data_IF_160035291915
#
_entry.id   IF_160035291915
#
_cell.length_a   1.000
_cell.length_b   1.000
_cell.length_c   1.000
_cell.angle_alpha   90.00
_cell.angle_beta   90.00
_cell.angle_gamma   90.00
#
_symmetry.space_group_name_H-M   'P 1'
#
loop_
_entity.id
_entity.type
_entity.pdbx_description
1 polymer ?
#
# COMPACT_ATOMS: atom_id res chain seq x y z
N UNK A 1 -17.60 -50.92 21.58
CA UNK A 1 -16.35 -50.65 21.50
C UNK A 1 -16.69 -50.14 20.10
N UNK A 2 -16.79 -48.46 20.27
CA UNK A 2 -16.98 -47.33 18.97
C UNK A 2 -15.67 -47.48 18.43
N UNK A 3 -15.52 -48.10 17.17
CA UNK A 3 -14.11 -47.52 16.26
C UNK A 3 -14.02 -46.40 16.11
N UNK A 4 -12.87 -45.85 16.08
CA UNK A 4 -12.62 -44.28 16.03
C UNK A 4 -12.45 -44.46 14.35
N UNK A 5 -13.42 -43.95 13.68
CA UNK A 5 -13.17 -43.31 12.36
C UNK A 5 -12.62 -42.32 12.26
N UNK A 6 -11.70 -42.30 11.94
CA UNK A 6 -10.48 -40.97 11.63
C UNK A 6 -10.62 -41.30 9.78
N UNK A 7 -11.49 -39.54 9.71
CA UNK A 7 -11.71 -39.48 8.14
C UNK A 7 -10.62 -38.75 7.54
N UNK A 8 -9.73 -38.74 6.75
CA UNK A 8 -8.75 -38.34 6.72
C UNK A 8 -9.40 -37.51 5.04
N UNK A 9 -9.53 -35.97 5.23
CA UNK A 9 -9.77 -34.89 4.32
C UNK A 9 -8.57 -33.80 3.46
N UNK A 10 -8.73 -33.75 2.45
CA UNK A 10 -7.16 -32.77 1.79
C UNK A 10 -8.14 -31.54 1.57
N UNK A 11 -8.13 -30.42 1.97
CA UNK A 11 -8.21 -29.32 1.51
C UNK A 11 -7.38 -28.19 0.50
N UNK A 12 -7.47 -28.27 -0.47
CA UNK A 12 -6.62 -27.07 -1.07
C UNK A 12 -7.58 -25.74 -1.43
N UNK A 13 -6.71 -24.98 -0.91
CA UNK A 13 -7.24 -23.09 -0.39
C UNK A 13 -6.08 -22.99 -1.61
N UNK A 14 -6.35 -22.83 -3.45
CA UNK A 14 -6.03 -22.26 -3.90
C UNK A 14 -5.90 -20.50 -3.43
N UNK A 15 -5.21 -19.50 -3.07
CA UNK A 15 -5.17 -18.17 -2.22
C UNK A 15 -4.25 -17.69 -3.74
N UNK A 16 -4.97 -17.35 -4.56
CA UNK A 16 -4.56 -16.58 -5.78
C UNK A 16 -4.34 -15.32 -4.96
N UNK A 17 -3.25 -14.19 -5.31
CA UNK A 17 -2.65 -12.97 -4.91
C UNK A 17 -3.93 -12.12 -5.36
N UNK A 18 -3.62 -10.42 -4.21
CA UNK A 18 -4.81 -9.97 -4.42
C UNK A 18 -5.03 -9.68 -5.81
N UNK A 19 -4.60 -9.89 -6.48
CA UNK A 19 -4.91 -9.95 -8.36
C UNK A 19 -6.27 -11.06 -8.84
N UNK A 20 -6.71 -11.93 -7.91
CA UNK A 20 -7.77 -12.69 -8.12
C UNK A 20 -9.11 -12.80 -7.33
N UNK A 21 -8.54 -11.23 -6.23
CA UNK A 21 -9.99 -11.09 -5.64
C UNK A 21 -10.86 -10.13 -6.45
N UNK A 22 -12.05 -10.97 -7.10
CA UNK A 22 -13.20 -10.31 -7.90
C UNK A 22 -13.59 -11.60 -7.20
N UNK A 23 -14.86 -11.11 -6.31
CA UNK A 23 -16.07 -11.56 -5.39
C UNK A 23 -16.61 -12.84 -6.11
N UNK A 24 -16.48 -13.11 -7.68
CA UNK A 24 -17.56 -14.39 -7.70
C UNK A 24 -16.94 -15.55 -8.20
N UNK A 25 -16.09 -15.44 -8.01
CA UNK A 25 -14.92 -16.94 -8.24
C UNK A 25 -15.17 -17.76 -7.48
N UNK A 26 -15.78 -17.25 -6.22
CA UNK A 26 -15.88 -18.03 -4.66
C UNK A 26 -17.47 -18.98 -4.77
N UNK A 27 -18.81 -18.57 -5.73
CA UNK A 27 -19.85 -18.93 -5.75
C UNK A 27 -19.26 -20.03 -6.74
N UNK A 28 -18.83 -20.59 -8.08
CA UNK A 28 -18.88 -21.13 -8.80
C UNK A 28 -17.63 -22.07 -8.01
N UNK A 29 -16.75 -22.30 -7.47
CA UNK A 29 -15.96 -23.22 -6.76
C UNK A 29 -16.69 -24.05 -5.92
N UNK A 30 -17.82 -23.25 -4.95
CA UNK A 30 -18.50 -23.72 -4.37
C UNK A 30 -20.21 -24.68 -5.01
N UNK A 31 -20.60 -24.11 -6.19
CA UNK A 31 -21.07 -24.85 -7.09
C UNK A 31 -20.30 -26.66 -7.76
N UNK A 32 -19.36 -26.23 -7.89
CA UNK A 32 -17.88 -27.33 -8.40
C UNK A 32 -17.74 -28.32 -7.26
N UNK A 33 -18.18 -27.88 -6.21
CA UNK A 33 -18.23 -29.05 -4.65
C UNK A 33 -19.55 -29.56 -4.48
N UNK A 34 -20.44 -28.85 -4.91
CA UNK A 34 -21.72 -29.33 -4.47
C UNK A 34 -23.08 -29.88 -5.34
N UNK A 35 -22.42 -30.37 -6.58
CA UNK A 35 -23.48 -31.51 -7.51
C UNK A 35 -22.77 -32.92 -7.54
N UNK A 36 -22.71 -33.79 -6.35
CA UNK A 36 -22.45 -35.21 -6.57
C UNK A 36 -22.15 -35.74 -5.09
N UNK A 37 -22.84 -35.57 -3.83
CA UNK A 37 -23.78 -36.27 -3.43
C UNK A 37 -24.25 -35.36 -2.07
N UNK A 38 -25.36 -36.24 -1.91
CA UNK A 38 -26.35 -35.58 -0.89
C UNK A 38 -27.16 -34.33 -1.18
N UNK A 39 -28.01 -34.41 -1.89
CA UNK A 39 -29.42 -33.95 -2.00
C UNK A 39 -30.41 -35.29 -1.98
N UNK A 40 -30.06 -35.97 -0.50
CA UNK A 40 -31.88 -35.99 0.23
C UNK A 40 -31.87 -35.84 1.48
N UNK A 41 -32.93 -35.02 2.45
CA UNK A 41 -33.44 -34.63 3.13
C UNK A 41 -32.02 -33.18 3.85
N UNK A 42 -33.05 -32.42 3.72
CA UNK A 42 -33.42 -31.29 5.05
C UNK A 42 -34.44 -30.58 4.00
N UNK A 43 -35.53 -30.77 4.14
CA UNK A 43 -36.45 -29.55 4.43
C UNK A 43 -37.18 -28.99 5.38
N UNK A 44 -37.44 -27.95 5.56
CA UNK A 44 -37.70 -27.28 6.74
C UNK A 44 -36.69 -26.93 8.14
N UNK A 45 -36.35 -25.57 7.90
CA UNK A 45 -35.97 -24.63 9.12
C UNK A 45 -36.30 -23.04 8.65
N UNK A 46 -37.39 -22.71 9.31
CA UNK A 46 -37.65 -21.02 9.26
C UNK A 46 -36.65 -20.50 10.32
N UNK A 47 -35.94 -19.33 10.06
CA UNK A 47 -35.13 -18.70 10.80
C UNK A 47 -36.01 -16.80 10.42
N UNK A 48 -36.59 -16.63 10.86
CA UNK A 48 -37.41 -15.36 11.45
C UNK A 48 -36.32 -14.65 12.26
N UNK A 49 -35.58 -13.07 12.04
CA UNK A 49 -34.96 -12.56 13.11
C UNK A 49 -33.66 -12.93 13.51
N UNK A 50 -32.22 -12.45 12.96
CA UNK A 50 -31.43 -11.73 13.86
C UNK A 50 -30.97 -10.00 13.42
N UNK A 51 -31.41 -9.77 14.54
CA UNK A 51 -30.79 -8.04 14.16
C UNK A 51 -29.45 -7.68 14.36
N UNK A 52 -29.09 -6.32 13.14
CA UNK A 52 -27.50 -6.14 13.08
C UNK A 52 -27.48 -4.61 14.01
N UNK A 53 -26.44 -5.56 15.08
CA UNK A 53 -25.51 -4.26 15.03
C UNK A 53 -24.03 -3.97 15.36
N UNK A 54 -23.44 -3.34 14.43
CA UNK A 54 -21.72 -3.44 13.91
C UNK A 54 -21.33 -2.04 14.32
N UNK A 55 -21.62 -1.31 15.22
CA UNK A 55 -21.18 -0.06 15.39
C UNK A 55 -19.91 -0.06 16.39
N UNK A 56 -19.87 -0.73 16.97
CA UNK A 56 -18.47 -0.54 18.40
C UNK A 56 -17.70 -1.73 18.26
N UNK A 57 -17.06 -1.74 17.63
CA UNK A 57 -15.72 -2.60 16.57
C UNK A 57 -14.10 -2.03 16.36
N UNK A 58 -14.61 -0.91 15.73
CA UNK A 58 -13.60 -0.13 14.66
C UNK A 58 -12.87 0.67 16.02
N UNK A 59 -12.71 0.77 17.54
CA UNK A 59 -12.13 2.12 17.30
C UNK A 59 -10.88 1.60 18.50
N UNK A 60 -10.72 0.23 18.69
CA UNK A 60 -8.92 0.50 19.05
C UNK A 60 -8.06 -0.22 18.42
N UNK A 61 -7.46 0.33 17.27
CA UNK A 61 -6.24 -0.53 16.27
C UNK A 61 -5.08 -0.03 16.20
N UNK A 62 -5.04 1.49 16.48
CA UNK A 62 -3.39 2.01 16.71
C UNK A 62 -2.86 1.80 17.34
N UNK A 63 -2.61 1.19 18.74
CA UNK A 63 -2.02 1.33 19.75
C UNK A 63 -1.82 -0.20 20.06
N UNK A 64 -2.64 -1.32 19.06
CA UNK A 64 -2.35 -2.79 19.61
C UNK A 64 -1.68 -3.74 18.68
N UNK A 65 -0.95 -3.27 17.83
CA UNK A 65 -0.35 -4.01 16.74
C UNK A 65 1.03 -4.65 17.33
N UNK A 66 1.34 -3.61 17.99
CA UNK A 66 2.73 -3.56 18.87
C UNK A 66 2.47 -4.29 19.84
N UNK A 67 1.40 -4.15 20.36
CA UNK A 67 0.85 -5.02 21.62
C UNK A 67 0.44 -6.57 21.55
N UNK A 68 0.03 -6.68 20.44
CA UNK A 68 -0.28 -7.81 19.71
C UNK A 68 0.70 -8.91 19.26
N UNK A 69 1.73 -8.54 18.79
CA UNK A 69 3.02 -9.72 18.95
C UNK A 69 3.89 -10.34 19.66
N UNK A 70 3.66 -9.08 20.93
CA UNK A 70 3.89 -9.98 22.41
C UNK A 70 2.96 -11.05 23.53
N UNK A 71 1.94 -10.81 22.81
CA UNK A 71 0.40 -11.37 23.55
C UNK A 71 -0.13 -12.75 23.19
N UNK A 72 0.44 -12.98 22.25
CA UNK A 72 -0.62 -14.23 21.32
C UNK A 72 0.37 -15.28 21.44
N UNK A 73 -0.35 -15.79 22.85
CA UNK A 73 0.53 -17.24 23.72
C UNK A 73 -0.65 -18.36 22.77
N UNK A 74 0.39 -19.49 22.00
CA UNK A 74 -0.17 -20.26 21.41
C UNK A 74 -0.88 -20.90 22.43
N UNK A 75 -2.28 -21.01 22.28
CA UNK A 75 -2.97 -22.32 23.41
C UNK A 75 -2.68 -23.76 22.53
N UNK A 76 -2.31 -24.61 23.46
CA UNK A 76 -2.17 -26.15 22.70
C UNK A 76 -3.27 -26.75 22.20
N UNK A 77 -4.56 -26.36 22.46
CA UNK A 77 -5.67 -26.93 21.91
C UNK A 77 -6.43 -25.89 21.30
N UNK A 78 -6.86 -25.44 20.08
CA UNK A 78 -8.23 -25.13 19.98
C UNK A 78 -9.46 -25.16 20.16
N UNK A 79 -10.32 -24.49 20.76
CA UNK A 79 -12.29 -25.18 21.32
C UNK A 79 -12.69 -24.59 20.68
N UNK A 80 -12.57 -23.50 20.06
CA UNK A 80 -13.51 -22.70 19.00
C UNK A 80 -13.52 -22.21 17.72
N UNK A 81 -14.34 -21.92 17.35
CA UNK A 81 -13.51 -20.78 15.45
C UNK A 81 -12.75 -19.86 15.95
N UNK A 82 -12.90 -18.93 17.15
CA UNK A 82 -12.23 -17.79 17.12
C UNK A 82 -10.94 -18.51 18.17
N UNK A 83 -10.68 -19.31 18.88
CA UNK A 83 -9.29 -20.10 18.86
C UNK A 83 -8.79 -20.22 18.11
N UNK A 84 -9.19 -21.08 16.95
CA UNK A 84 -8.90 -21.78 15.96
C UNK A 84 -7.99 -20.79 14.72
N UNK A 85 -8.89 -19.60 14.94
CA UNK A 85 -8.43 -18.36 14.26
C UNK A 85 -7.22 -17.72 14.84
N UNK A 86 -6.98 -17.61 16.15
CA UNK A 86 -6.20 -17.41 16.81
C UNK A 86 -4.64 -18.47 16.70
N UNK A 87 -4.77 -19.38 16.61
CA UNK A 87 -4.33 -20.85 16.37
C UNK A 87 -3.47 -20.21 14.73
N UNK A 88 -4.15 -19.84 13.65
CA UNK A 88 -4.32 -19.73 12.38
C UNK A 88 -3.23 -18.34 12.38
N UNK A 89 -3.65 -17.07 12.72
CA UNK A 89 -3.44 -15.84 12.84
C UNK A 89 -1.87 -16.04 13.53
N UNK A 90 -1.46 -16.48 14.65
CA UNK A 90 -0.36 -16.67 15.20
C UNK A 90 0.71 -17.62 14.11
N UNK A 91 0.33 -18.45 13.51
CA UNK A 91 1.37 -18.81 12.16
C UNK A 91 1.52 -17.86 10.99
N UNK A 92 0.62 -17.30 10.70
CA UNK A 92 0.80 -16.41 9.88
C UNK A 92 1.37 -15.74 10.05
N UNK A 93 1.53 -14.90 11.08
CA UNK A 93 2.07 -13.56 12.04
C UNK A 93 3.58 -14.04 11.65
N UNK A 94 3.78 -15.10 12.02
CA UNK A 94 5.88 -15.92 12.22
C UNK A 94 6.00 -16.53 10.82
N UNK A 95 5.37 -16.19 9.93
CA UNK A 95 5.74 -16.74 8.67
C UNK A 95 5.93 -18.36 8.29
N UNK A 96 5.32 -19.21 9.44
CA UNK A 96 5.19 -20.37 9.38
C UNK A 96 4.51 -21.23 7.89
N UNK A 97 5.79 -21.75 7.47
CA UNK A 97 4.98 -22.67 5.94
C UNK A 97 4.59 -23.91 6.38
N UNK A 98 4.79 -24.80 7.37
CA UNK A 98 4.42 -26.17 7.88
C UNK A 98 4.26 -26.15 9.45
N UNK A 99 3.31 -26.14 9.25
CA UNK A 99 2.45 -26.12 11.15
C UNK A 99 1.26 -27.04 11.24
N UNK A 100 0.87 -27.58 12.69
CA UNK A 100 0.03 -28.29 13.06
C UNK A 100 -1.10 -27.56 14.10
N UNK A 101 -2.16 -27.38 14.29
CA UNK A 101 -3.39 -26.82 14.99
C UNK A 101 -4.13 -28.56 15.39
N UNK A 102 -4.45 -28.39 16.35
CA UNK A 102 -4.78 -28.80 17.73
C UNK A 102 -6.49 -28.68 17.96
N UNK A 103 -7.83 -29.32 17.28
CA UNK A 103 -8.70 -28.46 17.89
C UNK A 103 -9.30 -29.77 18.38
N UNK A 104 -10.55 -29.19 19.47
CA UNK A 104 -11.00 -29.70 21.07
C UNK A 104 -12.08 -29.64 20.71
N UNK A 105 -13.62 -29.90 19.73
CA UNK A 105 -14.59 -29.32 19.95
C UNK A 105 -15.26 -30.12 18.90
N UNK A 106 -16.58 -29.48 18.97
CA UNK A 106 -17.98 -30.44 17.76
C UNK A 106 -16.89 -30.24 16.65
N UNK A 107 -17.20 -31.13 15.38
CA UNK A 107 -16.80 -31.35 14.52
C UNK A 107 -17.54 -31.75 13.28
N UNK A 108 -19.17 -31.45 13.37
CA UNK A 108 -19.63 -32.35 12.07
C UNK A 108 -20.20 -31.00 11.30
N UNK A 109 -19.47 -29.84 11.66
CA UNK A 109 -19.62 -28.83 10.19
C UNK A 109 -18.09 -28.03 10.41
N UNK A 110 -16.76 -29.09 10.00
CA UNK A 110 -15.44 -29.13 10.71
C UNK A 110 -15.04 -28.13 9.44
N UNK A 111 -15.73 -28.51 8.08
CA UNK A 111 -15.28 -27.99 6.75
C UNK A 111 -15.72 -26.00 7.09
N UNK A 112 -16.75 -25.90 7.48
CA UNK A 112 -17.08 -24.80 7.65
C UNK A 112 -16.47 -23.94 8.60
N UNK A 113 -16.20 -25.36 9.86
CA UNK A 113 -15.33 -23.79 10.74
C UNK A 113 -14.07 -23.72 10.76
N UNK A 114 -13.70 -24.76 9.82
CA UNK A 114 -12.06 -24.23 9.09
C UNK A 114 -12.04 -23.33 8.04
N UNK A 115 -12.90 -22.97 7.37
CA UNK A 115 -13.30 -21.89 6.47
C UNK A 115 -12.84 -20.66 6.88
N UNK A 116 -13.69 -20.61 8.11
CA UNK A 116 -14.39 -19.31 8.94
C UNK A 116 -12.88 -19.08 9.65
N UNK A 117 -12.71 -20.05 10.47
CA UNK A 117 -11.24 -19.78 11.47
C UNK A 117 -10.08 -19.12 10.58
N UNK A 118 -9.61 -19.66 8.98
CA UNK A 118 -8.81 -19.35 8.41
C UNK A 118 -9.21 -17.71 7.75
N UNK A 119 -10.65 -17.28 7.56
CA UNK A 119 -11.12 -16.07 7.10
C UNK A 119 -11.15 -15.16 7.94
N UNK A 120 -11.49 -15.54 8.79
CA UNK A 120 -11.29 -14.12 10.34
C UNK A 120 -9.70 -14.63 10.50
N UNK A 121 -8.42 -15.70 10.81
CA UNK A 121 -7.33 -15.34 10.78
C UNK A 121 -6.51 -14.12 9.92
N UNK A 122 -6.95 -14.27 8.54
CA UNK A 122 -6.38 -13.61 7.19
C UNK A 122 -7.10 -12.33 7.39
N UNK A 123 -7.87 -11.72 7.73
CA UNK A 123 -8.30 -10.98 7.64
C UNK A 123 -8.10 -9.70 9.30
N UNK A 124 -7.30 -10.25 10.24
CA UNK A 124 -6.54 -9.71 11.26
C UNK A 124 -5.55 -8.40 11.13
N UNK A 125 -4.63 -9.29 9.85
CA UNK A 125 -3.65 -7.99 9.75
C UNK A 125 -3.42 -8.19 7.96
N UNK A 126 -3.67 -6.93 7.30
CA UNK A 126 -3.85 -6.54 6.08
C UNK A 126 -2.52 -6.73 5.39
N UNK A 127 -1.47 -6.44 6.18
CA UNK A 127 -0.26 -6.66 5.69
C UNK A 127 0.12 -8.08 5.54
N UNK A 128 -0.15 -8.96 6.38
CA UNK A 128 -0.10 -10.49 6.23
C UNK A 128 -1.09 -10.75 5.23
N UNK A 129 -2.29 -10.53 5.46
CA UNK A 129 -3.16 -10.61 4.08
C UNK A 129 -2.40 -10.91 2.75
N UNK A 130 -2.28 -9.75 2.50
CA UNK A 130 -1.73 -9.45 1.44
C UNK A 130 -0.05 -10.12 0.90
N UNK A 131 0.65 -11.14 2.02
CA UNK A 131 1.39 -11.82 1.48
C UNK A 131 1.04 -13.14 1.52
N UNK A 132 -0.19 -13.91 1.75
CA UNK A 132 -0.41 -14.83 1.67
C UNK A 132 -0.92 -15.51 0.35
N UNK A 133 0.01 -16.45 0.04
CA UNK A 133 -0.23 -17.75 -0.71
C UNK A 133 -1.16 -18.99 -0.74
N UNK A 134 -0.92 -19.63 -2.09
CA UNK A 134 -1.63 -21.22 -1.82
C UNK A 134 -1.96 -21.70 -0.71
N UNK A 135 -2.61 -22.45 -0.05
CA UNK A 135 -2.40 -23.47 1.50
C UNK A 135 -3.48 -24.72 1.18
N UNK A 136 -2.48 -25.30 1.17
CA UNK A 136 -3.08 -26.75 1.31
C UNK A 136 -3.57 -27.21 3.00
N UNK A 137 -4.30 -27.81 3.72
CA UNK A 137 -4.87 -28.45 4.67
C UNK A 137 -5.29 -29.52 4.77
N UNK A 138 -4.41 -30.39 5.17
CA UNK A 138 -4.66 -32.11 5.46
C UNK A 138 -5.31 -32.32 6.92
N UNK A 139 -6.52 -32.66 6.97
CA UNK A 139 -7.00 -32.69 8.34
C UNK A 139 -7.87 -34.59 8.43
N UNK A 140 -7.15 -34.72 10.17
CA UNK A 140 -7.75 -36.05 10.65
C UNK A 140 -8.39 -35.66 11.98
N UNK A 141 -9.77 -36.51 11.84
CA UNK A 141 -10.80 -35.98 12.76
C UNK A 141 -11.59 -37.05 13.34
N UNK A 142 -12.09 -36.87 14.62
CA UNK A 142 -13.37 -37.53 15.05
C UNK A 142 -14.50 -36.77 15.58
N UNK A 143 -15.33 -36.92 16.59
CA UNK A 143 -16.50 -35.94 16.86
C UNK A 143 -16.18 -35.28 17.36
N UNK A 144 -15.24 -34.90 18.02
CA UNK A 144 -14.31 -34.35 19.44
C UNK A 144 -13.06 -33.96 19.23
N UNK A 145 -12.54 -34.09 18.71
CA UNK A 145 -11.45 -33.25 17.58
C UNK A 145 -10.93 -33.55 16.13
N UNK A 146 -9.87 -32.47 16.00
CA UNK A 146 -9.30 -32.51 14.67
C UNK A 146 -8.10 -32.13 14.88
N UNK A 147 -7.46 -32.65 14.13
CA UNK A 147 -5.67 -32.11 13.76
C UNK A 147 -5.27 -31.56 12.45
N UNK A 148 -5.27 -30.45 12.30
CA UNK A 148 -5.17 -29.94 11.05
C UNK A 148 -3.38 -29.49 10.85
N UNK A 149 -2.69 -30.38 9.38
CA UNK A 149 -1.77 -30.20 9.19
C UNK A 149 -1.54 -29.07 8.01
N UNK A 150 -1.35 -28.08 7.87
CA UNK A 150 -1.01 -26.79 7.14
C UNK A 150 0.35 -27.06 6.58
N UNK A 151 0.03 -26.54 5.10
CA UNK A 151 1.25 -26.16 4.23
C UNK A 151 0.77 -25.10 3.68
N UNK A 152 1.16 -23.70 4.39
CA UNK A 152 0.82 -22.24 3.93
C UNK A 152 2.35 -21.56 2.95
N UNK A 153 1.99 -21.65 1.19
CA UNK A 153 2.83 -20.56 0.62
C UNK A 153 2.92 -18.57 0.64
N UNK A 154 3.54 -18.30 0.68
CA UNK A 154 3.77 -17.10 1.26
C UNK A 154 4.43 -16.05 -0.04
N UNK A 155 3.80 -14.86 -0.39
CA UNK A 155 4.99 -13.80 -1.38
C UNK A 155 6.15 -13.22 -0.62
N UNK A 156 6.46 -13.82 0.85
CA UNK A 156 7.86 -13.32 1.26
C UNK A 156 7.72 -14.40 2.50
N UNK A 157 8.62 -14.03 3.28
CA UNK A 157 9.43 -14.80 4.08
C UNK A 157 9.76 -14.35 5.84
N UNK A 158 9.64 -14.96 6.54
CA UNK A 158 10.29 -14.56 7.82
C UNK A 158 11.42 -14.05 7.90
N UNK A 159 12.71 -14.42 6.84
CA UNK A 159 14.23 -13.52 6.62
C UNK A 159 13.88 -11.95 6.14
N UNK A 160 12.88 -11.95 5.26
CA UNK A 160 12.55 -11.11 4.03
C UNK A 160 12.28 -9.96 5.22
N UNK A 161 11.19 -10.54 5.95
CA UNK A 161 10.13 -9.17 6.61
C UNK A 161 11.02 -8.89 7.98
N UNK A 162 12.20 -9.35 8.49
CA UNK A 162 13.33 -8.89 9.22
C UNK A 162 13.91 -7.47 8.37
N UNK A 163 14.42 -8.11 7.29
CA UNK A 163 14.68 -7.50 6.33
C UNK A 163 13.69 -5.80 6.20
N UNK A 164 12.71 -6.64 5.61
CA UNK A 164 12.03 -5.30 5.49
C UNK A 164 11.88 -4.76 6.69
N UNK A 165 11.08 -5.18 8.14
CA UNK A 165 11.14 -4.38 9.39
C UNK A 165 12.31 -3.29 9.49
N UNK A 166 13.44 -4.10 9.19
CA UNK A 166 15.22 -2.89 9.72
C UNK A 166 15.10 -2.19 8.30
N UNK A 167 14.96 -2.35 7.33
CA UNK A 167 15.12 -1.10 6.07
C UNK A 167 13.94 0.00 6.91
N UNK A 168 12.49 -0.51 6.90
CA UNK A 168 11.43 0.71 7.27
C UNK A 168 12.20 1.39 8.46
N UNK A 169 12.60 0.10 9.68
CA UNK A 169 12.97 1.11 10.45
C UNK A 169 13.74 2.36 10.60
N UNK A 170 15.28 2.33 9.65
CA UNK A 170 15.96 2.97 9.29
C UNK A 170 15.75 3.92 8.03
N UNK A 171 14.73 3.76 7.33
CA UNK A 171 14.32 4.88 6.68
C UNK A 171 13.45 5.43 7.64
N UNK A 172 12.86 5.57 8.41
CA UNK A 172 11.82 6.04 9.32
C UNK A 172 12.58 6.77 10.21
N UNK A 173 13.80 6.31 10.88
CA UNK A 173 14.58 7.25 11.81
C UNK A 173 15.39 8.47 11.06
N UNK A 174 15.05 8.82 9.78
CA UNK A 174 15.60 10.10 9.26
C UNK A 174 14.79 11.42 9.53
N UNK A 175 13.26 10.94 9.90
CA UNK A 175 12.46 12.10 10.19
C UNK A 175 12.09 11.77 11.73
N UNK A 176 11.81 13.11 11.84
CA UNK A 176 11.33 13.17 13.41
C UNK A 176 9.52 12.98 13.53
N UNK A 177 8.91 11.87 13.23
CA UNK A 177 7.47 11.47 13.26
C UNK A 177 6.80 12.23 14.30
N UNK A 178 7.17 12.95 15.32
CA UNK A 178 6.47 13.43 16.63
C UNK A 178 6.52 14.94 15.83
N UNK A 179 6.89 15.75 15.17
CA UNK A 179 6.99 17.13 14.63
C UNK A 179 6.16 16.89 13.19
N UNK A 180 5.56 16.19 12.44
CA UNK A 180 4.96 15.59 11.64
C UNK A 180 3.71 15.72 11.54
N UNK A 181 2.91 16.76 10.51
CA UNK A 181 1.27 16.19 10.72
C UNK A 181 0.99 15.12 10.12
N UNK A 182 0.02 14.32 9.83
CA UNK A 182 -0.44 13.51 8.99
C UNK A 182 -0.13 13.43 7.72
N UNK A 183 -0.37 14.82 6.85
CA UNK A 183 -0.25 15.20 6.08
C UNK A 183 1.58 14.97 5.48
N UNK A 184 2.62 15.48 6.16
CA UNK A 184 3.54 15.07 5.62
C UNK A 184 4.17 14.02 6.12
N UNK A 185 3.46 12.96 6.74
CA UNK A 185 3.92 12.09 6.83
C UNK A 185 3.45 11.20 5.84
N UNK A 186 2.22 11.29 4.71
CA UNK A 186 2.13 10.29 4.03
C UNK A 186 2.22 10.88 2.77
N UNK A 187 2.75 12.46 2.57
CA UNK A 187 3.50 12.70 1.50
C UNK A 187 5.44 12.25 1.47
N UNK A 188 5.71 12.10 3.06
CA UNK A 188 6.87 10.97 2.64
C UNK A 188 7.09 9.68 2.56
N UNK A 189 6.35 9.21 3.17
CA UNK A 189 6.14 7.38 2.51
C UNK A 189 5.78 7.54 0.94
N UNK A 190 5.10 8.29 0.64
CA UNK A 190 4.95 8.40 -0.87
C UNK A 190 6.10 8.93 -1.75
N UNK A 191 6.79 9.97 -1.27
CA UNK A 191 7.96 10.53 -2.51
C UNK A 191 8.82 9.63 -1.88
N UNK A 192 9.15 8.80 -0.88
CA UNK A 192 10.04 7.77 -0.91
C UNK A 192 10.05 6.46 -1.35
N UNK A 193 8.80 5.93 -1.35
CA UNK A 193 8.38 4.90 -2.22
C UNK A 193 8.65 5.09 -3.74
N UNK A 194 8.24 6.25 -4.47
CA UNK A 194 7.97 6.70 -5.56
C UNK A 194 9.62 6.70 -6.41
N UNK A 195 10.61 7.63 -5.73
CA UNK A 195 11.91 8.39 -5.66
C UNK A 195 12.60 6.42 -5.74
N UNK A 196 12.87 5.87 -4.81
CA UNK A 196 13.48 4.48 -4.67
C UNK A 196 12.50 3.49 -5.51
N UNK A 197 11.92 3.29 -6.52
CA UNK A 197 11.28 2.11 -6.85
C UNK A 197 10.94 2.31 -7.83
N UNK A 198 11.11 0.93 -9.56
CA UNK A 198 10.62 1.40 -10.52
C UNK A 198 9.19 0.37 -10.77
N UNK A 199 7.97 0.14 -11.48
CA UNK A 199 7.27 -0.80 -11.97
C UNK A 199 7.94 -1.17 -12.83
N UNK A 200 7.98 -2.88 -11.87
CA UNK A 200 7.86 -3.78 -13.11
C UNK A 200 7.99 -5.16 -12.59
N UNK A 201 7.77 -5.96 -13.28
CA UNK A 201 7.69 -7.54 -12.82
C UNK A 201 8.43 -8.30 -12.96
N UNK A 202 9.58 -7.50 -13.59
CA UNK A 202 11.25 -8.37 -13.38
C UNK A 202 11.78 -8.35 -12.38
N UNK A 203 11.78 -8.84 -11.19
CA UNK A 203 12.78 -9.10 -10.10
C UNK A 203 12.41 -11.05 -9.87
N UNK A 204 13.90 -10.72 -9.15
CA UNK A 204 14.31 -12.34 -8.40
C UNK A 204 13.22 -12.65 -7.00
N UNK A 205 12.59 -11.68 -6.41
CA UNK A 205 11.69 -12.02 -5.42
C UNK A 205 10.14 -11.76 -5.63
N UNK A 206 8.95 -11.65 -5.16
CA UNK A 206 7.68 -11.99 -5.39
C UNK A 206 7.97 -10.32 -5.82
N UNK A 207 7.49 -9.77 -6.94
CA UNK A 207 7.27 -8.74 -7.22
C UNK A 207 5.92 -7.34 -6.37
N UNK A 208 5.48 -8.43 -5.75
CA UNK A 208 3.97 -8.68 -5.30
C UNK A 208 4.58 -8.24 -3.09
N UNK A 209 5.73 -8.45 -3.41
CA UNK A 209 5.86 -8.18 -1.68
C UNK A 209 6.66 -6.85 -1.47
N UNK A 210 6.88 -6.06 -0.04
CA UNK A 210 7.60 -5.34 0.12
C UNK A 210 9.08 -5.48 0.46
N UNK A 211 9.43 -6.45 0.17
CA UNK A 211 10.86 -6.92 0.22
C UNK A 211 11.23 -6.81 -1.24
N UNK A 212 10.61 -7.00 -2.13
CA UNK A 212 10.89 -6.50 -3.47
C UNK A 212 11.40 -5.11 -3.76
N UNK A 213 10.27 -4.17 -3.37
CA UNK A 213 10.40 -3.03 -3.01
C UNK A 213 11.51 -2.28 -2.70
N UNK A 214 11.53 -2.64 -1.76
CA UNK A 214 12.75 -2.44 -0.98
C UNK A 214 14.83 -2.84 -0.98
N UNK A 215 14.57 -3.96 -1.85
CA UNK A 215 15.62 -4.97 -2.17
C UNK A 215 16.20 -4.83 -3.08
N UNK A 216 15.30 -4.73 -4.40
CA UNK A 216 15.28 -4.89 -6.05
C UNK A 216 15.13 -3.36 -6.60
N UNK A 217 14.54 -2.71 -5.89
CA UNK A 217 14.03 -1.03 -6.15
C UNK A 217 13.05 -1.18 -7.19
N UNK A 218 12.33 -2.66 -7.48
CA UNK A 218 10.74 -3.16 -8.34
C UNK A 218 10.55 -3.62 -7.47
N UNK A 219 8.89 -3.52 -7.88
CA UNK A 219 8.01 -4.08 -8.17
C UNK A 219 6.40 -3.88 -8.64
N UNK A 220 5.45 -4.54 -8.27
CA UNK A 220 3.97 -4.05 -8.64
C UNK A 220 3.13 -3.45 -7.52
N UNK A 221 1.96 -2.85 -7.97
CA UNK A 221 0.71 -2.46 -7.22
C UNK A 221 0.63 -2.52 -5.91
N UNK A 222 0.72 -4.15 -5.48
CA UNK A 222 0.63 -4.72 -4.09
C UNK A 222 2.03 -4.55 -3.45
N UNK A 223 3.49 -5.11 -3.95
CA UNK A 223 4.72 -4.65 -3.43
C UNK A 223 4.28 -2.71 -2.88
N UNK A 224 3.87 -1.80 -3.66
CA UNK A 224 4.09 -0.32 -3.19
C UNK A 224 2.96 -0.19 -2.10
N UNK A 225 1.58 -0.79 -2.17
CA UNK A 225 0.61 -0.68 -1.28
C UNK A 225 1.26 -1.17 -0.15
N UNK A 226 1.49 -2.92 0.56
CA UNK A 226 2.29 -3.13 1.17
C UNK A 226 3.35 -2.27 2.16
N UNK A 227 4.09 -1.91 1.33
CA UNK A 227 5.45 -1.34 1.86
C UNK A 227 4.73 0.06 2.06
N UNK A 228 3.95 0.79 1.69
CA UNK A 228 3.09 2.27 2.11
C UNK A 228 2.40 1.71 3.31
N UNK A 229 1.61 0.49 3.08
CA UNK A 229 0.86 0.59 4.44
C UNK A 229 1.66 0.27 6.05
N UNK A 230 2.45 -0.34 6.24
CA UNK A 230 3.72 -0.84 6.81
C UNK A 230 4.34 0.41 7.53
N UNK A 231 5.20 1.48 6.51
CA UNK A 231 5.53 2.82 6.86
C UNK A 231 4.78 3.40 7.56
N UNK A 232 3.69 3.71 6.60
CA UNK A 232 2.49 4.80 7.26
C UNK A 232 2.03 4.69 8.87
N UNK A 233 1.26 3.11 8.62
CA UNK A 233 1.28 2.57 10.11
C UNK A 233 2.50 2.74 11.36
N UNK A 234 3.75 2.42 10.94
CA UNK A 234 4.76 2.65 11.98
C UNK A 234 4.62 4.07 12.08
N UNK A 235 4.53 5.24 11.28
CA UNK A 235 4.68 6.56 11.37
C UNK A 235 3.24 7.08 12.42
N UNK A 236 2.32 6.09 12.67
CA UNK A 236 1.11 6.61 13.84
C UNK A 236 -0.22 6.83 12.13
N UNK A 237 0.14 6.56 11.64
CA UNK A 237 -1.12 6.76 10.53
C UNK A 237 -2.34 5.69 10.57
N UNK A 238 -3.15 6.00 10.95
CA UNK A 238 -4.44 4.81 10.54
C UNK A 238 -4.48 4.53 8.85
N UNK A 239 -4.16 3.57 8.49
CA UNK A 239 -4.23 3.14 7.05
C UNK A 239 -4.64 1.71 6.58
N UNK A 240 -5.40 1.71 6.00
CA UNK A 240 -6.09 0.22 5.05
C UNK A 240 -5.14 0.17 3.85
N UNK A 241 -4.84 -1.26 3.63
CA UNK A 241 -5.04 -1.92 2.43
C UNK A 241 -6.53 -2.18 1.84
N UNK A 242 -5.94 -1.47 0.06
CA UNK A 242 -7.91 -2.06 -0.63
C UNK A 242 -7.32 -2.51 -1.37
N UNK A 243 -7.91 -3.71 -2.00
CA UNK A 243 -7.99 -4.43 -3.11
C UNK A 243 -8.99 -4.02 -3.94
N UNK A 244 -8.99 -4.15 -5.19
CA UNK A 244 -9.80 -3.77 -6.20
C UNK A 244 -9.68 -4.01 -7.84
N UNK A 245 -10.19 -3.15 -8.74
CA UNK A 245 -9.94 -3.16 -10.15
C UNK A 245 -10.07 -2.09 -10.71
N UNK A 246 -9.34 -2.17 -11.57
CA UNK A 246 -8.61 -0.51 -12.73
C UNK A 246 -9.03 -1.22 -14.22
N UNK A 247 -9.18 -0.66 -15.46
CA UNK A 247 -9.33 -1.42 -16.56
C UNK A 247 -8.06 -1.94 -17.66
N UNK A 248 -7.07 -2.15 -16.79
CA UNK A 248 -6.17 -3.14 -16.92
C UNK A 248 -5.98 -4.59 -16.50
N UNK A 249 -7.15 -4.75 -15.15
CA UNK A 249 -7.28 -5.89 -14.05
C UNK A 249 -7.00 -5.61 -12.83
N UNK A 250 -6.89 -6.23 -11.79
CA UNK A 250 -6.69 -6.49 -10.60
C UNK A 250 -5.83 -5.04 -10.15
N UNK A 251 -5.92 -4.58 -8.92
CA UNK A 251 -5.26 -3.47 -8.41
C UNK A 251 -5.36 -3.63 -7.30
N UNK A 252 -4.17 -2.92 -6.07
CA UNK A 252 -4.11 -2.37 -4.83
C UNK A 252 -3.53 -1.16 -4.67
N UNK A 253 -4.19 -0.40 -3.54
CA UNK A 253 -3.84 0.97 -2.86
C UNK A 253 -3.99 1.06 -1.88
N UNK A 254 -3.56 2.52 -0.98
CA UNK A 254 -4.02 2.42 0.19
C UNK A 254 -5.20 3.33 0.40
N UNK A 255 -5.72 3.05 1.81
CA UNK A 255 -6.81 3.98 2.58
C UNK A 255 -6.09 4.86 3.51
N UNK A 256 -5.88 6.05 3.60
CA UNK A 256 -5.37 7.08 4.45
C UNK A 256 -6.16 7.51 5.46
N UNK A 257 -6.32 8.04 6.80
CA UNK A 257 -6.64 8.79 7.42
C UNK A 257 -5.61 10.15 7.95
N UNK A 258 -6.04 11.32 7.27
CA UNK A 258 -5.23 12.57 7.48
C UNK A 258 -6.28 13.68 8.23
N UNK A 259 -5.82 14.21 9.39
CA UNK A 259 -6.12 15.01 9.94
C UNK A 259 -8.15 14.56 10.52
N UNK A 260 -8.16 13.46 10.55
CA UNK A 260 -9.63 12.87 10.85
C UNK A 260 -10.45 12.11 10.25
N UNK A 261 -9.92 12.45 8.58
CA UNK A 261 -10.65 12.18 7.21
C UNK A 261 -9.87 11.58 6.78
N UNK A 262 -10.73 10.46 5.59
CA UNK A 262 -10.21 9.08 4.93
C UNK A 262 -9.51 9.84 3.34
N UNK A 263 -8.72 9.49 3.16
CA UNK A 263 -8.43 9.49 1.76
C UNK A 263 -8.02 8.64 0.93
N UNK A 264 -7.77 8.16 -0.62
CA UNK A 264 -7.14 6.71 -1.13
C UNK A 264 -5.74 7.71 -1.40
N UNK A 265 -4.67 6.92 -1.42
CA UNK A 265 -3.44 6.79 -1.78
C UNK A 265 -3.20 5.82 -2.40
N UNK A 266 -2.52 5.99 -4.25
CA UNK A 266 -2.55 4.83 -4.75
C UNK A 266 -0.92 5.43 -5.35
N UNK A 267 0.21 4.91 -4.46
CA UNK A 267 1.53 5.02 -4.56
C UNK A 267 2.09 4.28 -5.95
N UNK A 268 1.48 3.99 -6.55
CA UNK A 268 1.63 3.56 -7.51
C UNK A 268 1.11 4.25 -9.15
N UNK A 269 0.60 4.64 -8.52
CA UNK A 269 -0.25 5.77 -10.04
C UNK A 269 0.53 7.17 -9.76
N UNK A 270 1.16 7.15 -8.33
CA UNK A 270 2.25 8.23 -8.47
C UNK A 270 3.38 7.98 -8.82
N UNK A 271 3.78 6.68 -9.35
CA UNK A 271 4.83 6.77 -9.91
C UNK A 271 4.88 6.84 -11.32
N UNK A 272 5.69 7.83 -12.48
CA UNK A 272 6.02 8.02 -13.42
C UNK A 272 6.21 6.68 -14.60
N UNK A 273 5.58 6.52 -15.16
CA UNK A 273 6.36 5.06 -16.24
C UNK A 273 6.52 5.99 -17.77
N UNK A 274 6.88 5.66 -18.19
CA UNK A 274 8.65 5.59 -17.88
C UNK A 274 9.08 6.17 -16.56
N UNK A 275 9.85 5.27 -16.11
CA UNK A 275 10.63 5.79 -14.88
C UNK A 275 11.31 7.18 -15.12
N UNK A 276 11.13 7.63 -14.28
CA UNK A 276 12.05 9.43 -14.29
C UNK A 276 12.90 9.78 -12.97
N UNK A 277 12.86 8.90 -12.55
CA UNK A 277 13.94 8.46 -11.21
C UNK A 277 13.38 9.48 -9.90
N UNK A 278 14.06 10.52 -9.47
CA UNK A 278 13.26 11.50 -8.81
C UNK A 278 12.19 12.78 -8.38
N UNK A 279 11.61 11.98 -10.39
CA UNK A 279 10.19 12.86 -10.08
C UNK A 279 8.87 12.41 -9.85
N UNK A 280 8.45 12.49 -8.96
CA UNK A 280 7.14 12.25 -8.06
C UNK A 280 5.63 12.92 -8.59
N UNK A 281 4.71 11.65 -8.88
CA UNK A 281 3.49 12.65 -9.39
C UNK A 281 2.40 12.26 -7.75
N UNK A 282 1.65 13.56 -8.00
CA UNK A 282 0.59 12.79 -7.30
C UNK A 282 -1.08 12.93 -7.53
N UNK A 283 -0.72 12.62 -8.91
CA UNK A 283 -2.20 12.62 -9.23
C UNK A 283 -3.63 11.63 -8.26
N UNK A 284 -2.92 10.44 -7.52
CA UNK A 284 -3.69 9.86 -6.63
C UNK A 284 -3.25 10.22 -5.22
N UNK A 285 -2.96 11.45 -4.81
CA UNK A 285 -2.24 11.43 -3.73
C UNK A 285 -3.76 12.55 -2.92
N UNK A 286 -3.96 11.40 -1.94
CA UNK A 286 -4.87 12.09 -1.10
C UNK A 286 -6.00 12.73 -1.34
N UNK A 287 -7.02 11.55 -2.23
CA UNK A 287 -7.84 11.94 -3.38
C UNK A 287 -9.68 11.65 -2.82
N UNK A 288 -10.35 11.88 -2.83
CA UNK A 288 -11.35 11.36 -2.40
C UNK A 288 -12.00 9.87 -3.32
N UNK A 289 -13.22 9.24 -2.62
CA UNK A 289 -13.91 8.50 -3.64
C UNK A 289 -14.46 8.41 -5.31
N UNK A 290 -14.55 9.91 -4.86
CA UNK A 290 -15.24 10.44 -6.10
C UNK A 290 -14.44 10.61 -7.23
N UNK A 291 -13.16 10.85 -6.87
CA UNK A 291 -12.14 10.85 -8.25
C UNK A 291 -11.52 9.73 -8.24
N UNK A 292 -11.07 9.10 -7.17
CA UNK A 292 -10.80 7.41 -7.25
C UNK A 292 -11.73 6.62 -8.27
N UNK A 293 -13.39 7.20 -7.99
CA UNK A 293 -14.01 5.88 -8.85
C UNK A 293 -14.37 6.08 -10.23
N UNK A 294 -13.59 7.08 -10.53
CA UNK A 294 -13.53 7.58 -12.61
C UNK A 294 -12.53 6.19 -12.91
N UNK A 295 -11.54 5.39 -12.32
CA UNK A 295 -10.92 4.63 -13.04
C UNK A 295 -10.60 2.93 -11.84
N UNK A 296 -10.61 3.79 -10.67
CA UNK A 296 -10.62 2.48 -9.80
C UNK A 296 -12.47 1.82 -9.22
N UNK A 297 -12.49 0.87 -9.36
CA UNK A 297 -13.09 0.40 -8.61
C UNK A 297 -13.16 -0.80 -7.68
N UNK A 298 -13.35 -0.46 -6.13
CA UNK A 298 -13.59 -1.78 -5.13
C UNK A 298 -15.25 -1.53 -4.18
N UNK A 299 -14.88 -2.83 -3.63
CA UNK A 299 -16.47 -2.68 -2.81
C UNK A 299 -16.39 -2.07 -1.79
N UNK A 300 -17.24 -0.74 -2.19
CA UNK A 300 -17.02 0.23 -0.97
C UNK A 300 -17.70 0.18 0.08
N UNK A 301 -18.65 -1.04 0.72
CA UNK A 301 -18.90 -1.28 1.84
C UNK A 301 -17.98 -1.87 2.65
N UNK A 302 -16.63 -2.54 2.04
CA UNK A 302 -16.14 -3.00 3.00
C UNK A 302 -14.77 -1.92 3.49
N UNK A 303 -14.61 -0.65 3.41
CA UNK A 303 -13.96 0.54 3.41
C UNK A 303 -14.76 2.18 4.23
N UNK A 304 -14.07 2.56 4.94
CA UNK A 304 -14.95 3.74 5.00
C UNK A 304 -14.87 4.73 4.04
N UNK A 305 -15.43 5.76 3.93
CA UNK A 305 -15.64 6.77 2.72
C UNK A 305 -14.97 7.67 3.01
N UNK A 306 -14.24 8.17 1.71
CA UNK A 306 -13.41 9.04 1.37
C UNK A 306 -14.14 10.28 0.61
N UNK A 307 -14.23 11.53 1.62
CA UNK A 307 -15.14 12.43 0.77
C UNK A 307 -14.48 13.78 0.99
N UNK A 308 -13.62 13.99 1.89
CA UNK A 308 -12.49 15.32 1.94
C UNK A 308 -12.15 15.49 0.74
N UNK A 309 -11.81 16.77 0.19
CA UNK A 309 -11.20 17.38 -1.23
C UNK A 309 -10.38 18.38 -1.05
N UNK A 310 -9.63 18.21 0.32
CA UNK A 310 -8.66 19.53 1.30
C UNK A 310 -7.48 18.95 0.12
N UNK A 311 -7.26 18.35 -0.43
CA UNK A 311 -5.70 18.11 -1.11
C UNK A 311 -5.86 17.80 -2.37
N UNK A 312 -6.79 17.84 -3.06
CA UNK A 312 -6.96 18.02 -4.34
C UNK A 312 -6.01 18.81 -5.16
N UNK A 313 -5.59 20.07 -4.34
CA UNK A 313 -4.43 20.53 -5.57
C UNK A 313 -3.53 19.70 -5.84
N UNK A 314 -2.89 18.77 -5.25
CA UNK A 314 -1.40 18.12 -5.24
C UNK A 314 -1.65 17.45 -6.30
N UNK A 315 -2.86 16.64 -7.17
CA UNK A 315 -3.05 16.47 -8.53
C UNK A 315 -2.20 16.97 -9.37
N UNK A 316 -2.21 18.54 -9.04
CA UNK A 316 -1.94 19.47 -10.28
C UNK A 316 -0.18 19.87 -10.17
N UNK A 317 0.17 18.96 -9.60
CA UNK A 317 1.53 19.21 -9.32
C UNK A 317 2.71 18.16 -10.71
N UNK A 318 3.68 18.42 -11.08
CA UNK A 318 4.54 17.64 -11.31
C UNK A 318 5.87 18.25 -11.17
N UNK A 319 7.30 17.62 -11.28
CA UNK A 319 8.54 17.86 -11.37
C UNK A 319 8.75 19.15 -9.84
N UNK A 320 8.01 18.58 -8.66
CA UNK A 320 7.73 19.56 -7.88
C UNK A 320 9.06 19.20 -6.54
N UNK A 321 9.84 20.86 -6.43
CA UNK A 321 10.73 20.75 -5.68
C UNK A 321 10.29 21.45 -3.73
N UNK A 322 10.72 21.01 -2.95
CA UNK A 322 10.30 21.76 -1.87
C UNK A 322 11.43 22.12 -0.86
N UNK A 323 11.31 23.52 -0.54
CA UNK A 323 12.14 24.29 0.13
C UNK A 323 11.55 25.76 1.00
N UNK A 324 11.74 25.31 1.98
CA UNK A 324 11.48 26.24 3.49
C UNK A 324 9.79 26.17 3.44
N UNK A 325 9.01 25.30 3.49
CA UNK A 325 8.00 25.22 3.63
C UNK A 325 6.98 25.62 2.67
N UNK A 326 7.81 25.40 1.37
CA UNK A 326 6.72 25.69 0.05
C UNK A 326 7.45 24.94 -1.00
N UNK A 327 6.49 24.27 -1.76
CA UNK A 327 6.41 23.60 -2.86
C UNK A 327 6.47 24.48 -4.19
N UNK A 328 7.31 23.99 -4.75
CA UNK A 328 7.86 25.03 -6.25
C UNK A 328 7.34 23.41 -7.11
N UNK A 329 6.65 23.61 -8.23
CA UNK A 329 5.83 22.77 -9.14
C UNK A 329 5.59 23.16 -10.54
N UNK A 330 5.69 22.29 -11.54
CA UNK A 330 5.14 22.28 -12.72
C UNK A 330 3.32 21.84 -12.73
N UNK A 331 3.23 22.88 -12.54
CA UNK A 331 1.04 23.24 -12.81
C UNK A 331 0.88 22.34 -14.14
N UNK A 332 0.39 20.95 -13.87
CA UNK A 332 0.09 20.42 -15.38
C UNK A 332 -1.20 20.83 -16.00
N UNK A 333 -2.30 21.27 -14.80
CA UNK A 333 -3.43 22.08 -15.35
C UNK A 333 -3.14 23.42 -16.06
N UNK A 334 -1.84 24.24 -15.91
CA UNK A 334 -1.88 25.40 -16.41
C UNK A 334 -0.44 25.61 -17.25
N UNK A 335 -0.75 24.49 -18.26
CA UNK A 335 0.77 24.52 -19.31
C UNK A 335 1.86 23.89 -18.79
N UNK A 336 2.15 23.31 -17.51
CA UNK A 336 2.95 23.24 -17.26
C UNK A 336 4.10 24.49 -16.31
N UNK A 337 3.16 25.60 -16.14
CA UNK A 337 3.57 27.00 -15.53
C UNK A 337 4.34 26.98 -14.49
N UNK A 338 5.10 27.58 -13.77
CA UNK A 338 5.86 27.42 -12.17
C UNK A 338 4.91 27.94 -11.42
N UNK A 339 4.61 27.11 -10.31
CA UNK A 339 3.85 27.44 -9.55
C UNK A 339 4.56 27.35 -8.04
N UNK A 340 4.25 28.53 -6.80
CA UNK A 340 4.41 28.05 -5.35
C UNK A 340 3.12 27.96 -4.80
N UNK A 341 2.80 26.91 -3.78
CA UNK A 341 2.13 26.19 -2.49
C UNK A 341 3.46 27.02 -1.43
N UNK A 342 2.31 27.59 -0.50
CA UNK A 342 2.84 27.46 1.03
C UNK A 342 2.52 26.18 1.58
N UNK A 343 2.82 25.39 2.27
CA UNK A 343 2.25 23.89 3.11
C UNK A 343 2.00 24.91 4.30
N UNK A 344 2.15 26.14 4.69
CA UNK A 344 1.48 26.60 6.21
C UNK A 344 -0.15 27.14 6.10
N UNK A 345 -0.53 27.79 4.64
CA UNK A 345 -1.61 28.51 4.67
C UNK A 345 -1.93 27.81 3.15
N UNK A 346 -1.56 26.81 2.69
CA UNK A 346 -2.38 26.40 1.34
C UNK A 346 -2.36 27.56 0.31
N UNK A 347 -1.98 28.28 0.42
CA UNK A 347 -1.97 29.49 -0.66
C UNK A 347 -1.15 29.46 -1.77
N UNK A 348 -1.53 29.51 -3.08
CA UNK A 348 -0.69 28.45 -4.75
C UNK A 348 -0.69 29.91 -4.74
N UNK A 349 -0.11 30.41 -5.54
CA UNK A 349 1.00 31.54 -6.70
C UNK A 349 1.33 30.77 -8.05
N UNK A 350 1.31 31.49 -8.99
CA UNK A 350 1.73 31.33 -9.82
C UNK A 350 2.89 32.45 -10.30
N UNK A 351 4.33 31.86 -10.06
CA UNK A 351 5.44 32.74 -10.16
C UNK A 351 5.82 33.06 -11.77
N UNK A 352 5.83 32.69 -12.93
CA UNK A 352 5.62 32.96 -14.31
C UNK A 352 5.06 32.12 -14.97
N UNK A 353 4.93 32.85 -16.27
CA UNK A 353 4.45 32.02 -17.35
C UNK A 353 5.18 31.13 -18.13
N UNK A 354 6.35 30.99 -18.05
CA UNK A 354 7.69 29.93 -18.31
C UNK A 354 7.24 28.85 -17.96
N UNK A 355 7.26 27.47 -19.24
CA UNK A 355 6.72 26.32 -18.74
C UNK A 355 8.35 25.63 -18.08
N UNK A 356 8.08 25.04 -16.31
CA UNK A 356 9.11 25.08 -15.67
C UNK A 356 9.07 22.91 -15.34
N UNK A 357 10.12 22.21 -15.75
CA UNK A 357 10.29 21.00 -15.60
C UNK A 357 11.63 20.87 -14.76
N UNK A 358 11.85 19.84 -14.31
CA UNK A 358 12.96 19.40 -13.76
C UNK A 358 13.59 20.53 -12.82
N UNK A 359 12.98 20.50 -11.85
CA UNK A 359 12.72 22.01 -10.72
C UNK A 359 13.92 21.88 -9.41
N UNK A 360 14.47 22.49 -9.09
CA UNK A 360 15.20 22.64 -7.93
C UNK A 360 15.61 23.75 -7.39
N UNK A 361 16.41 23.99 -5.99
CA UNK A 361 16.65 25.65 -5.61
C UNK A 361 17.75 25.55 -4.91
N UNK A 362 18.28 26.42 -4.57
CA UNK A 362 19.51 26.67 -3.95
C UNK A 362 19.34 28.16 -3.44
N UNK A 363 19.04 28.61 -2.09
CA UNK A 363 19.02 29.87 -1.47
C UNK A 363 18.11 30.50 -1.69
N UNK A 364 17.90 31.68 -2.05
CA UNK A 364 16.55 32.03 -2.39
C UNK A 364 16.27 32.24 -4.03
N UNK A 365 17.07 30.85 -5.00
CA UNK A 365 16.99 30.42 -6.56
C UNK A 365 16.08 29.14 -6.72
N UNK A 366 15.12 29.26 -7.18
CA UNK A 366 14.46 28.61 -8.09
C UNK A 366 15.47 28.17 -9.40
N UNK A 367 15.98 26.93 -9.84
CA UNK A 367 16.15 26.53 -10.81
C UNK A 367 15.43 25.49 -11.91
N UNK A 368 15.21 25.71 -12.89
CA UNK A 368 14.75 25.39 -13.76
C UNK A 368 14.83 25.13 -15.46
N UNK A 369 14.48 23.85 -16.28
CA UNK A 369 14.40 23.78 -17.74
C UNK A 369 13.52 24.45 -18.26
N UNK A 370 13.45 25.47 -18.90
CA UNK A 370 12.34 26.46 -19.38
C UNK A 370 11.81 26.15 -20.52
N UNK A 371 10.73 25.59 -20.48
CA UNK A 371 10.40 24.56 -22.38
C UNK A 371 9.47 25.86 -22.93
N UNK A 372 9.56 26.81 -22.20
CA UNK A 372 9.11 28.09 -23.14
C UNK A 372 9.83 28.81 -24.03
N UNK A 373 11.43 28.13 -23.89
CA UNK A 373 12.88 28.89 -24.62
C UNK A 373 13.28 27.86 -24.87
N UNK A 374 12.70 26.62 -25.09
CA UNK A 374 13.93 25.40 -26.16
C UNK A 374 14.45 24.36 -24.87
N UNK A 375 13.99 24.67 -23.55
CA UNK A 375 14.10 23.74 -22.91
C UNK A 375 15.61 24.37 -22.13
N UNK A 376 15.98 25.43 -21.80
CA UNK A 376 17.15 26.62 -21.58
C UNK A 376 16.85 26.37 -20.03
N UNK A 377 18.52 26.26 -19.68
CA UNK A 377 18.39 26.42 -18.11
C UNK A 377 18.01 27.86 -17.56
N UNK A 378 16.61 27.76 -16.92
CA UNK A 378 16.63 29.65 -16.48
C UNK A 378 16.48 29.33 -14.41
N UNK A 379 16.89 30.79 -13.92
CA UNK A 379 16.72 30.57 -12.81
C UNK A 379 15.52 31.89 -12.43
N UNK A 380 14.93 31.67 -11.30
CA UNK A 380 14.31 32.82 -10.70
C UNK A 380 14.27 32.90 -9.08
N UNK A 381 13.86 34.02 -8.64
CA UNK A 381 13.41 34.20 -7.00
C UNK A 381 12.92 33.21 -6.65
N UNK A 382 12.54 32.76 -5.31
CA UNK A 382 11.46 31.93 -4.51
C UNK A 382 10.50 33.25 -4.64
N UNK A 383 10.53 34.27 -5.03
CA UNK A 383 8.89 35.16 -4.52
C UNK A 383 8.79 35.88 -6.34
N UNK A 384 9.62 35.02 -7.33
CA UNK A 384 9.11 35.23 -8.87
C UNK A 384 9.63 36.15 -9.16
N UNK A 385 10.28 36.98 -8.94
CA UNK A 385 11.25 38.26 -9.47
C UNK A 385 12.32 37.71 -10.34
N UNK A 386 13.18 38.33 -11.14
CA UNK A 386 14.57 37.98 -11.34
C UNK A 386 14.33 37.18 -12.41
N UNK A 387 13.38 36.52 -13.50
CA UNK A 387 13.93 34.90 -13.75
C UNK A 387 14.87 35.68 -14.77
N UNK A 388 15.47 34.88 -15.45
CA UNK A 388 16.76 35.17 -16.33
C UNK A 388 17.43 33.48 -16.67
N UNK A 389 17.57 33.27 -18.23
CA UNK A 389 18.23 32.44 -18.73
C UNK A 389 19.68 32.34 -18.42
N UNK A 390 20.36 31.23 -17.59
CA UNK A 390 21.53 31.46 -17.31
C UNK A 390 22.03 30.08 -18.12
N UNK A 391 21.71 29.28 -18.90
CA UNK A 391 22.24 28.33 -20.04
C UNK A 391 21.71 28.34 -21.24
N UNK A 392 21.74 28.62 -22.04
CA UNK A 392 21.07 28.56 -23.40
C UNK A 392 20.86 27.54 -24.44
N UNK A 393 21.15 26.29 -23.44
CA UNK A 393 21.18 25.25 -24.40
C UNK A 393 19.89 24.22 -23.16
N UNK A 394 19.18 23.44 -24.35
CA UNK A 394 18.57 21.93 -23.85
C UNK A 394 18.90 21.42 -22.41
N UNK A 395 18.39 21.51 -21.36
CA UNK A 395 18.68 20.98 -20.21
C UNK A 395 17.87 19.73 -19.73
N UNK A 396 18.35 18.77 -18.72
CA UNK A 396 17.38 17.40 -18.23
C UNK A 396 18.01 17.21 -17.34
N UNK A 397 17.14 16.24 -16.61
CA UNK A 397 17.64 15.79 -15.28
C UNK A 397 18.54 16.81 -14.29
N UNK A 398 17.95 17.96 -14.02
CA UNK A 398 18.47 19.11 -12.80
C UNK A 398 18.68 18.48 -11.99
N UNK A 399 19.62 18.24 -11.10
CA UNK A 399 19.81 18.14 -9.77
C UNK A 399 20.97 19.03 -8.74
N UNK A 400 21.01 19.36 -7.77
CA UNK A 400 21.68 20.42 -6.85
C UNK A 400 22.68 19.45 -5.65
N UNK A 401 23.65 19.57 -6.06
CA UNK A 401 24.50 18.61 -5.34
C UNK A 401 26.03 19.61 -4.86
N UNK A 402 26.45 19.63 -3.93
CA UNK A 402 27.63 19.91 -3.20
C UNK A 402 27.83 21.90 -3.66
N UNK A 403 26.70 22.51 -3.72
CA UNK A 403 27.03 23.87 -4.27
C UNK A 403 26.95 23.36 -5.76
N UNK A 404 26.66 23.28 -6.49
CA UNK A 404 27.01 22.54 -8.08
C UNK A 404 25.30 22.83 -8.76
N UNK A 405 24.90 22.83 -9.69
CA UNK A 405 23.70 22.30 -10.71
C UNK A 405 24.69 21.26 -11.26
N UNK A 406 24.08 20.03 -11.13
CA UNK A 406 24.29 18.77 -12.22
C UNK A 406 23.16 19.11 -12.94
N UNK A 407 23.25 18.49 -14.28
CA UNK A 407 22.38 18.20 -15.27
C UNK A 407 22.75 17.85 -16.42
N UNK A 408 21.84 16.87 -17.15
CA UNK A 408 22.41 16.68 -18.87
C UNK A 408 22.02 17.72 -19.73
N UNK A 409 22.84 17.39 -21.12
CA UNK A 409 22.67 18.07 -22.21
C UNK A 409 22.98 16.83 -23.32
N UNK A 410 22.87 17.69 -24.64
CA UNK A 410 23.01 16.62 -25.76
C UNK A 410 24.32 15.82 -25.66
N UNK A 411 25.03 16.38 -25.40
CA UNK A 411 26.42 16.93 -25.32
C UNK A 411 27.09 15.90 -23.88
N UNK A 412 26.01 15.19 -23.06
CA UNK A 412 26.25 14.80 -21.77
C UNK A 412 25.80 15.44 -20.30
N UNK A 413 26.65 14.98 -19.20
CA UNK A 413 26.36 14.95 -18.36
C UNK A 413 27.39 16.77 -18.14
N UNK A 414 27.15 17.71 -17.62
CA UNK A 414 27.77 18.94 -17.08
C UNK A 414 26.93 19.48 -15.67
N UNK A 415 28.38 20.29 -15.44
CA UNK A 415 28.00 20.75 -13.74
C UNK A 415 28.43 22.62 -14.20
N UNK A 416 27.54 23.05 -13.39
CA UNK A 416 27.65 24.76 -13.52
C UNK A 416 27.66 25.12 -11.71
N UNK A 417 28.69 25.26 -11.53
CA UNK A 417 29.03 26.71 -10.11
C UNK A 417 27.55 27.12 -9.66
N UNK A 418 26.64 27.31 -8.24
CA UNK A 418 25.61 27.66 -8.14
C UNK A 418 26.49 29.11 -7.68
N UNK A 419 25.73 30.04 -7.81
CA UNK A 419 26.69 31.53 -7.51
C UNK A 419 25.55 31.72 -6.29
N UNK A 420 26.91 31.83 -5.15
CA UNK A 420 26.10 32.04 -3.86
C UNK A 420 26.12 33.89 -3.88
N UNK A 421 25.40 34.44 -3.72
CA UNK A 421 25.12 35.75 -3.13
C UNK A 421 25.79 35.95 -1.89
#
# INVERSE_FOLDING_TARGET
MFKRITIIVILLILLKPAYDFSKPIWEEAVQAININKVIEKIENINIEDVDRTATEKVLNTASTISDLQDTVQLQNQAQSAEELADAFYYHFSQWDTDFEIQYKGNTNNIEILLKQAVEDASNRDQYILGHLGDRKIDYEYDNSHAIFKVKQAYLTNAELERYVDEQVDRILSRVNANAMSDFEKVKFVNDYIVKNTVYSTDTNLSPHSAAAVLKEHKGVCQGYALLALKMLRELGVETLYVVGEVNTGPHAWNLVKVDGNWYHLDTTWNDPVPDRGNIVRYQYFLVDDATMKLDHHWEEGDYPKATSKKYDFMAKMDHAYEHEGHIYYSNVQDYNRLYRLSLSTWENQRLTRSRAQYIVGAGDWIYFSNYSNGAYLARIRTNGTEESIIYPEKVSNLQVENGFLIFETDEGLKRMAIETS
#
